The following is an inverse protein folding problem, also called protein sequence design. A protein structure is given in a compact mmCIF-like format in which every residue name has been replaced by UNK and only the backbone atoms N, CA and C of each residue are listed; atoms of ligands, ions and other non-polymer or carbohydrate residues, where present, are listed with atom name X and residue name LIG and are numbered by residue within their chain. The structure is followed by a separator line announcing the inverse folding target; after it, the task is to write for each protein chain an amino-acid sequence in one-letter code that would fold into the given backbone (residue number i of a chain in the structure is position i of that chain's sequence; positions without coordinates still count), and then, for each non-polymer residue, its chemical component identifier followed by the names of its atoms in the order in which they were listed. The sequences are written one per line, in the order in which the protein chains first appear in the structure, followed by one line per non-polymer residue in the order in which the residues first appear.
data_IF_726524371695
#
_entry.id   IF_726524371695
#
_cell.length_a   1.000
_cell.length_b   1.000
_cell.length_c   1.000
_cell.angle_alpha   90.00
_cell.angle_beta   90.00
_cell.angle_gamma   90.00
#
_symmetry.space_group_name_H-M   'P 1'
#
loop_
_entity.id
_entity.type
_entity.pdbx_description
1 polymer ?
#
# COMPACT_ATOMS: atom_id res chain seq x y z
N UNK A 1 25.03 29.25 9.60
CA UNK A 1 24.37 28.29 10.06
C UNK A 1 24.70 27.26 8.60
N UNK A 2 25.51 26.57 8.09
CA UNK A 2 25.81 26.49 6.62
C UNK A 2 24.66 25.21 6.44
N UNK A 3 23.75 26.02 5.39
CA UNK A 3 22.84 25.07 4.83
C UNK A 3 23.25 24.35 4.23
N UNK A 4 23.35 22.76 4.12
CA UNK A 4 23.11 21.93 3.61
C UNK A 4 22.40 21.43 2.15
N UNK A 5 23.11 21.39 0.90
CA UNK A 5 22.46 21.03 -0.48
C UNK A 5 22.59 19.24 -0.99
N UNK A 6 21.05 19.58 -1.23
CA UNK A 6 21.38 18.03 -2.18
C UNK A 6 20.69 18.07 -3.49
N UNK A 7 20.73 17.50 -4.36
CA UNK A 7 20.26 16.85 -4.95
C UNK A 7 18.75 16.59 -5.03
N UNK A 8 18.29 15.33 -4.07
CA UNK A 8 17.26 15.20 -4.24
C UNK A 8 17.07 15.38 -2.90
N UNK A 9 16.23 15.73 -2.11
CA UNK A 9 15.37 15.37 -0.46
C UNK A 9 14.04 14.72 -0.24
N UNK A 10 14.43 13.34 -0.06
CA UNK A 10 13.36 12.48 -0.25
C UNK A 10 12.18 12.25 1.42
N UNK A 11 10.98 12.78 1.21
CA UNK A 11 10.13 13.42 2.67
C UNK A 11 9.31 11.98 2.73
N UNK A 12 9.87 11.33 3.81
CA UNK A 12 9.04 9.78 4.03
C UNK A 12 9.74 8.33 3.49
N UNK A 13 10.37 8.09 4.67
CA UNK A 13 11.30 6.91 4.34
C UNK A 13 9.76 5.40 4.98
N UNK A 14 8.99 5.59 4.43
CA UNK A 14 8.04 4.06 3.80
C UNK A 14 9.23 3.37 2.75
N UNK A 15 8.14 2.52 2.35
CA UNK A 15 8.51 1.55 1.12
C UNK A 15 8.95 2.64 0.06
N UNK A 16 7.59 3.56 -0.15
CA UNK A 16 8.20 4.66 -1.44
C UNK A 16 9.43 4.97 -1.82
N UNK A 17 9.04 5.59 -0.88
CA UNK A 17 10.74 6.82 0.11
C UNK A 17 11.47 5.99 -0.07
N UNK A 18 11.76 5.11 0.89
CA UNK A 18 13.35 4.39 0.85
C UNK A 18 14.14 3.73 -0.22
N UNK A 19 12.75 3.15 -1.52
CA UNK A 19 12.84 2.75 -2.64
C UNK A 19 13.69 3.82 -3.57
N UNK A 20 12.89 4.95 -3.64
CA UNK A 20 13.04 6.29 -4.76
C UNK A 20 14.62 6.68 -3.96
N UNK A 21 14.74 6.98 -2.85
CA UNK A 21 16.03 7.47 -2.35
C UNK A 21 17.53 6.42 -2.35
N UNK A 22 17.56 5.36 -2.77
CA UNK A 22 18.12 3.97 -2.85
C UNK A 22 18.87 4.55 -4.24
N UNK A 23 17.25 4.46 -5.16
CA UNK A 23 17.56 4.32 -6.51
C UNK A 23 18.35 5.69 -7.02
N UNK A 24 17.82 6.67 -6.28
CA UNK A 24 18.98 7.64 -6.65
C UNK A 24 20.03 7.82 -6.06
N UNK A 25 20.30 7.27 -4.96
CA UNK A 25 21.72 7.10 -4.82
C UNK A 25 23.12 6.39 -4.85
N UNK A 26 22.43 5.36 -5.60
CA UNK A 26 22.83 4.45 -6.73
C UNK A 26 23.78 4.91 -7.44
N UNK A 27 22.28 6.23 -8.09
CA UNK A 27 23.20 6.98 -9.54
C UNK A 27 24.10 8.10 -9.51
N UNK A 28 24.29 7.85 -8.55
CA UNK A 28 25.28 8.99 -7.96
C UNK A 28 24.53 10.05 -7.49
N UNK A 29 23.40 10.46 -7.08
CA UNK A 29 23.20 11.70 -6.32
C UNK A 29 23.26 12.11 -5.37
N UNK A 30 23.68 13.05 -4.85
CA UNK A 30 23.45 13.73 -2.97
C UNK A 30 21.76 13.45 -3.09
N UNK A 31 21.70 12.61 -1.88
CA UNK A 31 20.39 11.88 -1.81
C UNK A 31 20.07 12.73 -0.12
N UNK A 32 19.37 13.39 0.52
CA UNK A 32 18.44 13.11 1.58
C UNK A 32 17.57 12.78 2.00
N UNK A 33 17.47 11.28 2.81
CA UNK A 33 16.00 10.53 3.39
C UNK A 33 15.85 11.22 4.63
N UNK A 34 14.42 11.99 4.45
CA UNK A 34 14.10 12.57 6.01
C UNK A 34 13.26 11.82 6.33
N UNK A 35 13.20 11.05 7.95
CA UNK A 35 12.47 10.30 8.26
C UNK A 35 11.80 10.31 9.50
N UNK A 36 10.49 10.66 10.28
CA UNK A 36 9.99 10.67 11.12
C UNK A 36 11.07 9.76 12.17
N UNK A 37 10.77 8.48 12.47
CA UNK A 37 11.19 7.33 12.61
C UNK A 37 10.14 7.05 14.18
N UNK A 38 9.95 6.10 14.55
CA UNK A 38 8.96 5.40 15.58
C UNK A 38 7.83 5.66 15.18
N UNK A 39 7.14 5.31 14.57
CA UNK A 39 5.69 5.16 13.62
C UNK A 39 5.44 4.35 12.85
N UNK A 40 5.41 3.34 12.99
CA UNK A 40 4.91 2.08 12.23
C UNK A 40 3.49 2.60 11.33
N UNK A 41 3.64 2.36 9.93
CA UNK A 41 2.55 2.85 9.33
C UNK A 41 1.80 1.53 9.70
N UNK A 42 -0.05 1.64 10.19
CA UNK A 42 -0.47 0.57 10.22
C UNK A 42 -0.70 -0.06 8.51
N UNK A 43 -0.54 -1.69 8.62
CA UNK A 43 -0.79 -2.01 7.49
C UNK A 43 -1.15 -3.38 7.65
N UNK A 44 -1.82 -4.41 6.95
CA UNK A 44 -1.94 -5.57 6.69
C UNK A 44 -0.67 -6.55 6.55
N UNK A 45 0.12 -6.19 6.19
CA UNK A 45 2.17 -6.59 6.06
C UNK A 45 2.07 -7.90 4.89
N UNK A 46 0.89 -7.68 4.12
CA UNK A 46 0.75 -9.07 3.38
C UNK A 46 1.85 -8.09 1.77
N UNK A 47 2.70 -9.46 1.12
CA UNK A 47 3.56 -8.88 0.26
C UNK A 47 3.30 -9.82 -0.81
N UNK A 48 3.31 -9.92 -2.05
CA UNK A 48 3.30 -11.06 -3.04
C UNK A 48 4.61 -11.38 -3.13
N UNK A 49 4.86 -12.63 -3.94
CA UNK A 49 6.43 -13.25 -4.51
C UNK A 49 6.80 -12.31 -5.21
N UNK A 50 6.25 -11.80 -6.16
CA UNK A 50 6.43 -10.93 -6.72
C UNK A 50 7.36 -9.44 -6.63
N UNK A 51 6.95 -9.05 -5.00
CA UNK A 51 7.49 -8.04 -4.65
C UNK A 51 9.14 -8.30 -3.81
N UNK A 52 9.14 -9.96 -3.78
CA UNK A 52 10.00 -10.20 -2.72
C UNK A 52 10.99 -10.44 -4.15
N UNK A 53 11.14 -11.16 -4.79
CA UNK A 53 11.57 -11.27 -6.27
C UNK A 53 12.42 -10.20 -6.70
N UNK A 54 11.25 -9.11 -7.19
CA UNK A 54 12.23 -7.48 -8.01
C UNK A 54 12.84 -7.31 -6.84
N UNK A 55 12.56 -6.67 -5.75
CA UNK A 55 13.53 -6.05 -4.60
C UNK A 55 14.49 -6.75 -3.77
N UNK A 56 14.70 -8.25 -4.05
CA UNK A 56 15.34 -8.91 -3.09
C UNK A 56 15.18 -9.07 -1.50
N UNK A 57 13.67 -9.30 -1.41
CA UNK A 57 13.60 -9.22 0.18
C UNK A 57 14.09 -10.35 0.50
N UNK A 58 14.75 -9.89 1.68
CA UNK A 58 15.36 -11.40 2.58
C UNK A 58 14.23 -12.08 3.49
N UNK A 59 14.48 -13.89 3.63
CA UNK A 59 13.40 -14.51 4.48
C UNK A 59 13.70 -14.21 5.23
N UNK A 60 14.95 -13.57 6.22
CA UNK A 60 14.38 -13.53 7.51
C UNK A 60 13.24 -12.14 8.45
N UNK A 61 12.94 -11.32 6.76
CA UNK A 61 12.02 -10.86 7.03
C UNK A 61 10.35 -10.93 6.86
N UNK A 62 10.43 -12.67 6.44
CA UNK A 62 9.55 -12.55 6.45
C UNK A 62 8.62 -13.09 7.57
N UNK A 63 8.18 -12.98 8.63
CA UNK A 63 7.07 -13.58 9.70
C UNK A 63 6.31 -14.67 9.45
N UNK A 64 5.49 -14.47 8.47
CA UNK A 64 4.36 -15.79 8.11
C UNK A 64 4.36 -16.05 6.41
N UNK A 65 4.78 -17.09 6.20
CA UNK A 65 4.36 -17.64 4.62
C UNK A 65 2.83 -18.02 4.68
N UNK A 66 1.85 -17.37 4.04
CA UNK A 66 0.57 -18.12 3.43
C UNK A 66 0.62 -18.36 2.62
N UNK A 67 -0.33 -19.44 2.63
CA UNK A 67 -0.20 -20.59 1.39
C UNK A 67 -1.85 -20.66 1.13
N UNK A 68 -2.87 -20.02 1.71
CA UNK A 68 -4.17 -19.91 1.28
C UNK A 68 -4.72 -18.64 1.71
N UNK A 69 -5.30 -18.31 0.65
CA UNK A 69 -6.25 -16.88 1.07
C UNK A 69 -7.86 -17.64 0.80
N UNK A 70 -9.05 -17.35 2.32
CA UNK A 70 -10.08 -17.88 2.84
C UNK A 70 -11.12 -16.47 2.65
N UNK A 71 -11.98 -17.02 1.30
CA UNK A 71 -12.92 -15.94 1.47
C UNK A 71 -14.28 -16.11 2.15
N UNK A 72 -14.41 -15.29 3.29
CA UNK A 72 -15.94 -15.59 3.74
C UNK A 72 -17.00 -14.53 2.97
N UNK A 73 -18.46 -15.15 2.86
CA UNK A 73 -19.36 -14.47 2.42
C UNK A 73 -20.52 -14.18 3.56
N UNK A 74 -21.20 -13.38 3.43
CA UNK A 74 -22.69 -12.95 4.75
C UNK A 74 -23.26 -14.15 5.09
N UNK A 75 -23.80 -15.12 4.29
CA UNK A 75 -23.98 -16.39 4.90
C UNK A 75 -23.06 -17.64 5.62
N UNK A 76 -21.92 -16.81 5.71
CA UNK A 76 -20.55 -17.37 6.20
C UNK A 76 -20.07 -18.88 5.50
N UNK A 77 -20.53 -18.67 4.34
CA UNK A 77 -20.12 -19.96 3.24
C UNK A 77 -18.58 -19.37 3.27
N UNK A 78 -17.57 -20.25 3.24
CA UNK A 78 -16.03 -20.25 3.01
C UNK A 78 -15.95 -20.75 2.02
N UNK A 79 -14.95 -19.89 0.85
CA UNK A 79 -14.07 -20.11 0.02
C UNK A 79 -12.58 -20.15 -0.13
N UNK A 80 -11.92 -21.29 0.30
CA UNK A 80 -10.93 -21.38 0.31
C UNK A 80 -9.73 -21.60 -1.18
N UNK A 81 -8.93 -20.61 -1.30
CA UNK A 81 -8.25 -20.44 -2.89
C UNK A 81 -6.50 -20.71 -2.16
N UNK A 82 -6.39 -22.13 -2.96
CA UNK A 82 -4.72 -22.45 -2.32
C UNK A 82 -3.82 -21.60 -3.72
N UNK A 83 -2.33 -21.17 -2.36
CA UNK A 83 -1.66 -20.53 -3.56
C UNK A 83 -0.40 -21.70 -3.68
N UNK A 84 -0.54 -21.98 -5.13
CA UNK A 84 0.26 -23.17 -5.59
C UNK A 84 1.53 -22.61 -6.65
N UNK A 85 2.51 -23.30 -5.89
CA UNK A 85 3.70 -22.90 -6.30
C UNK A 85 4.46 -21.36 -5.76
N UNK A 86 3.76 -21.22 -4.39
CA UNK A 86 4.25 -20.02 -3.81
C UNK A 86 3.73 -19.58 -2.33
N UNK A 87 3.79 -18.36 -1.47
CA UNK A 87 3.39 -18.27 -0.81
C UNK A 87 3.22 -16.60 -0.89
N UNK A 88 2.32 -16.05 -0.02
CA UNK A 88 2.28 -14.82 0.04
C UNK A 88 3.24 -14.64 1.60
N UNK A 89 4.24 -13.56 1.53
CA UNK A 89 4.77 -13.12 2.77
C UNK A 89 4.04 -12.25 3.39
N UNK A 90 4.60 -12.30 4.69
CA UNK A 90 4.11 -11.18 5.44
C UNK A 90 4.97 -10.57 6.60
N UNK A 91 4.97 -9.16 6.76
CA UNK A 91 6.00 -8.75 7.00
C UNK A 91 5.65 -7.31 8.04
N UNK A 92 6.60 -7.56 9.24
CA UNK A 92 6.36 -6.52 10.46
C UNK A 92 6.86 -5.55 9.64
N UNK A 93 6.13 -4.08 9.51
CA UNK A 93 6.25 -3.06 9.36
C UNK A 93 7.39 -2.09 10.01
N UNK A 94 7.64 -2.07 10.90
CA UNK A 94 8.58 -1.45 12.10
C UNK A 94 10.17 -2.29 11.61
N UNK A 95 9.95 -3.54 10.78
CA UNK A 95 11.24 -3.74 10.76
C UNK A 95 11.57 -4.22 9.41
N UNK A 96 10.73 -4.35 8.45
CA UNK A 96 11.28 -4.05 6.74
C UNK A 96 10.83 -2.50 6.42
N UNK A 97 10.25 -1.97 7.16
CA UNK A 97 10.52 -0.30 6.99
C UNK A 97 11.50 0.26 6.99
N UNK A 98 12.37 -0.18 8.32
CA UNK A 98 13.99 0.46 8.61
C UNK A 98 14.65 -0.16 7.55
N UNK A 99 14.70 -1.86 7.86
CA UNK A 99 15.54 -2.44 6.53
C UNK A 99 15.46 -1.62 5.55
N UNK A 100 14.37 -1.11 4.48
CA UNK A 100 14.72 -0.55 3.54
C UNK A 100 15.21 0.48 3.78
N UNK A 101 14.92 1.48 4.84
CA UNK A 101 15.93 2.85 5.00
C UNK A 101 17.43 2.29 5.20
N UNK A 102 17.82 1.18 6.06
CA UNK A 102 19.17 0.81 5.71
C UNK A 102 19.35 0.73 4.74
N UNK A 103 18.92 0.01 3.66
CA UNK A 103 19.36 -0.43 2.46
C UNK A 103 19.80 0.89 1.41
N UNK A 104 18.75 2.01 1.53
CA UNK A 104 19.14 2.82 1.30
C UNK A 104 20.33 3.92 1.62
N UNK A 105 20.84 3.78 2.92
CA UNK A 105 21.49 4.18 3.23
C UNK A 105 23.29 3.73 3.23
N UNK A 106 22.63 2.60 2.67
CA UNK A 106 24.18 1.49 2.45
C UNK A 106 24.37 1.62 0.97
N UNK A 107 23.15 2.48 0.06
CA UNK A 107 23.87 2.60 -1.18
C UNK A 107 23.84 4.13 -1.09
N UNK A 108 24.17 4.81 -0.42
CA UNK A 108 24.67 6.03 -0.35
C UNK A 108 23.64 7.37 0.42
N UNK A 109 22.67 7.08 0.54
CA UNK A 109 21.44 7.63 1.01
C UNK A 109 21.83 8.32 2.57
N UNK A 110 22.22 9.55 2.58
CA UNK A 110 21.86 10.27 3.67
C UNK A 110 20.27 10.72 4.57
N UNK A 111 20.46 9.94 5.49
CA UNK A 111 19.67 10.02 6.45
C UNK A 111 19.56 10.83 7.73
N UNK A 112 17.91 11.14 7.75
CA UNK A 112 18.00 12.09 8.74
C UNK A 112 16.71 12.22 9.69
N UNK A 113 16.55 11.91 10.77
CA UNK A 113 15.25 11.99 11.78
C UNK A 113 14.99 13.05 12.09
N UNK A 114 13.67 13.61 11.30
CA UNK A 114 12.99 14.92 11.24
C UNK A 114 12.14 14.82 10.59
N UNK A 115 10.88 15.91 11.27
CA UNK A 115 9.44 15.88 10.79
C UNK A 115 9.39 17.14 10.01
N UNK A 116 8.92 16.76 8.71
CA UNK A 116 8.82 17.57 7.79
C UNK A 116 7.83 18.62 8.17
N UNK A 117 7.60 20.14 7.86
CA UNK A 117 7.20 21.44 8.22
C UNK A 117 6.48 21.90 6.66
N UNK A 118 7.46 22.80 6.27
CA UNK A 118 7.06 23.14 4.35
C UNK A 118 7.97 23.35 3.43
N UNK A 119 7.66 23.57 2.04
CA UNK A 119 8.33 23.87 1.26
C UNK A 119 8.40 25.26 0.82
N UNK A 120 9.34 25.84 1.03
CA UNK A 120 9.89 27.10 0.17
C UNK A 120 10.40 27.65 -0.93
N UNK A 121 9.99 27.95 -2.32
CA UNK A 121 10.47 27.91 -3.46
C UNK A 121 12.15 28.65 -3.17
N UNK A 122 13.16 28.21 -3.59
CA UNK A 122 14.15 28.66 -4.10
C UNK A 122 13.88 30.22 -5.59
N UNK A 123 14.14 31.19 -5.34
CA UNK A 123 14.30 32.08 -6.49
C UNK A 123 14.76 31.77 -8.09
N UNK A 124 15.90 31.09 -7.30
CA UNK A 124 16.98 30.49 -7.95
C UNK A 124 17.01 28.72 -8.45
N UNK A 125 15.96 28.45 -8.45
CA UNK A 125 15.46 26.75 -9.03
C UNK A 125 15.66 26.55 -7.66
N UNK A 126 14.74 25.04 -7.39
CA UNK A 126 14.87 23.98 -6.26
C UNK A 126 13.92 24.57 -4.85
N UNK A 127 13.72 24.32 -4.25
CA UNK A 127 13.05 23.98 -2.91
C UNK A 127 13.81 23.91 -1.92
N UNK A 128 13.85 24.96 -0.72
CA UNK A 128 13.79 24.92 0.78
C UNK A 128 13.46 24.06 1.48
N UNK A 129 13.65 22.78 2.14
CA UNK A 129 12.93 21.96 2.51
C UNK A 129 12.93 22.52 4.16
N UNK A 130 12.22 22.54 5.00
CA UNK A 130 12.13 23.20 6.54
C UNK A 130 11.57 21.97 7.16
N UNK A 131 12.28 21.91 8.25
CA UNK A 131 12.03 20.56 8.98
C UNK A 131 12.00 20.62 10.32
N UNK A 132 11.79 19.85 11.55
CA UNK A 132 12.12 19.86 12.54
C UNK A 132 13.48 18.49 12.64
N UNK A 133 14.46 18.93 12.73
CA UNK A 133 15.57 17.43 12.87
C UNK A 133 14.95 16.91 14.67
N UNK A 134 15.41 15.65 14.74
CA UNK A 134 15.38 15.24 16.28
C UNK A 134 16.60 14.32 16.21
N UNK A 135 16.92 14.72 17.46
CA UNK A 135 18.78 14.03 17.60
C UNK A 135 18.19 12.82 18.46
N UNK A 136 19.52 12.68 19.09
CA UNK A 136 19.50 10.77 19.94
C UNK A 136 18.59 11.19 21.29
N UNK A 137 18.37 11.98 21.83
CA UNK A 137 18.22 12.85 22.75
C UNK A 137 16.91 12.83 22.90
N UNK A 138 16.15 13.05 21.59
CA UNK A 138 14.56 13.65 21.58
C UNK A 138 14.52 15.09 21.40
N UNK A 139 15.04 16.01 21.39
CA UNK A 139 15.42 17.53 20.83
C UNK A 139 15.52 17.37 20.01
N UNK A 140 14.08 18.69 19.49
CA UNK A 140 14.15 19.24 18.34
C UNK A 140 14.61 20.28 17.83
N UNK A 141 15.56 20.13 16.89
CA UNK A 141 15.68 21.65 15.90
C UNK A 141 15.07 22.28 15.38
N UNK A 142 14.73 23.61 14.89
CA UNK A 142 14.42 23.82 13.26
C UNK A 142 15.59 23.93 12.20
N UNK A 143 15.33 23.12 10.79
CA UNK A 143 16.56 23.39 10.06
C UNK A 143 16.41 23.38 8.59
N UNK A 144 16.43 24.07 8.20
CA UNK A 144 16.16 23.81 6.48
C UNK A 144 17.75 23.67 5.42
N UNK A 145 17.18 23.03 4.42
CA UNK A 145 18.26 22.36 3.93
C UNK A 145 17.37 22.48 2.23
N UNK A 146 18.37 22.70 1.24
CA UNK A 146 17.90 23.04 0.05
C UNK A 146 17.89 21.68 -0.87
N UNK A 147 16.95 21.75 -1.58
CA UNK A 147 16.92 20.47 -2.61
C UNK A 147 16.98 21.31 -4.01
N UNK A 148 17.32 20.77 -5.51
CA UNK A 148 17.40 20.77 -7.03
C UNK A 148 15.88 20.05 -7.22
N UNK A 149 15.43 18.97 -6.21
CA UNK A 149 14.11 17.96 -6.70
C UNK A 149 13.67 17.58 -4.78
N UNK A 150 12.59 17.55 -4.80
CA UNK A 150 11.37 17.48 -3.30
C UNK A 150 10.70 16.14 -3.71
N UNK A 151 10.79 14.56 -3.58
CA UNK A 151 10.42 13.42 -3.85
C UNK A 151 8.87 13.08 -2.62
N UNK A 152 7.88 13.65 -2.71
CA UNK A 152 6.85 13.59 -1.21
C UNK A 152 6.76 12.02 -1.62
N UNK A 153 6.98 11.53 -0.16
CA UNK A 153 6.42 9.86 0.09
C UNK A 153 5.91 10.22 1.23
N UNK A 154 5.65 10.84 1.81
CA UNK A 154 5.07 11.44 3.29
C UNK A 154 3.46 10.41 3.70
N UNK A 155 2.71 9.85 2.98
CA UNK A 155 2.23 8.99 2.91
C UNK A 155 0.71 9.41 2.61
N UNK A 156 -0.73 8.69 3.04
CA UNK A 156 -1.87 9.04 2.59
C UNK A 156 -2.57 10.49 2.73
N UNK A 157 -1.67 11.45 4.07
CA UNK A 157 -1.85 12.46 4.18
C UNK A 157 -0.74 12.74 3.96
N UNK A 158 -0.43 13.22 2.80
CA UNK A 158 0.73 13.69 2.54
C UNK A 158 0.82 15.59 2.32
N UNK A 159 2.04 15.99 3.38
CA UNK A 159 1.74 17.34 3.46
C UNK A 159 2.73 18.29 2.12
N UNK A 160 3.47 17.44 1.79
CA UNK A 160 3.99 17.57 0.32
C UNK A 160 3.04 17.78 -0.63
N UNK A 161 2.19 16.66 -0.92
CA UNK A 161 1.11 16.94 -1.53
C UNK A 161 0.09 18.30 -1.65
N UNK A 162 0.01 18.66 -0.22
CA UNK A 162 -0.85 19.60 -0.22
C UNK A 162 -0.49 21.03 -0.42
N UNK A 163 0.27 21.01 -0.09
CA UNK A 163 1.36 22.01 -0.38
C UNK A 163 2.04 22.29 -1.95
N UNK A 164 2.06 21.15 -2.39
CA UNK A 164 2.91 21.72 -3.95
C UNK A 164 2.11 20.97 -5.46
N UNK A 165 0.80 20.14 -4.98
CA UNK A 165 0.05 19.72 -6.19
C UNK A 165 -1.58 20.25 -5.55
N UNK A 166 -1.80 21.06 -6.89
CA UNK A 166 -3.22 21.13 -6.94
C UNK A 166 -3.87 20.44 -6.43
N UNK A 167 -5.04 20.45 -6.06
CA UNK A 167 -5.89 19.51 -5.73
C UNK A 167 -5.76 18.08 -5.00
N UNK A 168 -4.73 18.60 -4.43
CA UNK A 168 -4.06 16.66 -3.87
C UNK A 168 -4.83 16.59 -2.73
N UNK A 169 -5.60 17.58 -1.94
CA UNK A 169 -6.70 17.06 -0.65
C UNK A 169 -7.94 16.31 -1.26
N UNK A 170 -8.45 16.75 -2.51
CA UNK A 170 -9.73 16.14 -2.66
C UNK A 170 -9.96 14.40 -2.57
N UNK A 171 -8.40 13.75 -2.67
CA UNK A 171 -8.53 12.45 -2.65
C UNK A 171 -9.43 11.78 -1.96
N UNK A 172 -10.31 10.63 -2.36
CA UNK A 172 -11.48 10.17 -1.58
C UNK A 172 -10.50 8.76 -0.44
N UNK A 173 -10.48 8.59 0.57
CA UNK A 173 -9.93 7.80 1.66
C UNK A 173 -10.79 6.83 2.13
N UNK A 174 -10.04 5.09 2.19
CA UNK A 174 -11.00 4.32 3.25
C UNK A 174 -10.03 4.70 4.58
N UNK A 175 -10.44 4.47 5.36
CA UNK A 175 -10.03 4.39 6.81
C UNK A 175 -9.86 3.41 7.42
N UNK A 176 -8.86 3.19 7.60
CA UNK A 176 -8.76 1.24 8.15
C UNK A 176 -8.23 1.17 9.66
N UNK A 177 -9.02 0.11 10.39
CA UNK A 177 -8.73 0.00 11.46
C UNK A 177 -8.32 -1.06 11.99
N UNK A 178 -7.31 -1.95 12.72
CA UNK A 178 -6.93 -3.10 12.83
C UNK A 178 -6.92 -3.26 14.84
N UNK A 179 -6.86 -4.31 14.71
CA UNK A 179 -5.81 -4.98 16.04
C UNK A 179 -4.66 -5.41 15.85
N UNK A 180 -3.73 -5.69 16.62
CA UNK A 180 -2.67 -7.24 16.58
C UNK A 180 -2.96 -7.58 17.79
N UNK A 181 -3.20 -8.89 17.38
CA UNK A 181 -3.64 -9.41 18.77
C UNK A 181 -2.24 -10.91 18.81
N UNK A 182 -2.59 -11.42 20.13
CA UNK A 182 -1.58 -12.25 20.52
C UNK A 182 -2.10 -13.73 19.67
N UNK A 183 -1.18 -14.06 18.93
CA UNK A 183 -1.79 -15.43 18.00
C UNK A 183 -2.23 -16.65 18.86
N UNK A 184 -3.34 -17.30 18.61
CA UNK A 184 -3.60 -18.43 19.31
C UNK A 184 -2.98 -19.53 19.03
N UNK A 185 -2.77 -20.45 19.90
CA UNK A 185 -1.80 -21.59 20.41
C UNK A 185 -3.12 -22.77 20.08
N UNK A 186 -2.49 -23.42 19.05
CA UNK A 186 -3.42 -24.80 19.42
C UNK A 186 -5.11 -24.72 19.08
N UNK A 187 -5.60 -23.15 18.38
CA UNK A 187 -7.25 -23.30 18.80
C UNK A 187 -7.92 -23.91 17.38
N UNK A 188 -8.93 -24.54 17.41
CA UNK A 188 -9.37 -24.98 16.34
C UNK A 188 -10.02 -23.85 15.47
N UNK A 189 -9.77 -23.95 13.91
CA UNK A 189 -10.35 -22.76 12.97
C UNK A 189 -8.78 -22.33 12.85
N UNK A 190 -8.25 -21.69 14.02
CA UNK A 190 -7.23 -20.93 13.54
C UNK A 190 -6.23 -21.47 12.46
N UNK A 191 -5.68 -21.14 11.49
CA UNK A 191 -4.38 -21.55 10.78
C UNK A 191 -3.64 -20.63 10.47
N UNK A 192 -2.86 -21.25 10.69
CA UNK A 192 -1.61 -19.55 10.58
C UNK A 192 -0.81 -19.33 9.13
N UNK A 193 -0.90 -20.64 7.80
CA UNK A 193 -0.70 -20.27 6.84
C UNK A 193 -1.63 -19.68 6.07
N UNK A 194 -3.17 -19.21 6.72
CA UNK A 194 -4.45 -19.04 6.12
C UNK A 194 -4.75 -17.54 6.14
N UNK A 195 -5.29 -16.23 5.32
CA UNK A 195 -5.15 -15.16 5.57
C UNK A 195 -6.74 -15.04 4.80
N UNK A 196 -7.63 -15.08 6.10
CA UNK A 196 -8.98 -14.99 6.01
C UNK A 196 -9.54 -13.10 5.90
N UNK A 197 -10.82 -13.29 4.63
CA UNK A 197 -11.09 -11.95 4.19
C UNK A 197 -12.62 -12.04 4.24
N UNK A 198 -13.20 -11.03 4.87
CA UNK A 198 -14.79 -11.65 5.37
C UNK A 198 -15.08 -10.33 4.51
N UNK A 199 -16.35 -10.80 3.48
CA UNK A 199 -17.15 -9.80 2.80
C UNK A 199 -18.27 -9.56 3.16
N UNK A 200 -18.49 -8.73 4.81
CA UNK A 200 -19.66 -9.18 5.07
C UNK A 200 -20.26 -7.21 5.49
N UNK A 201 -21.36 -6.49 5.23
CA UNK A 201 -21.84 -5.38 5.54
C UNK A 201 -21.73 -4.76 6.06
N UNK A 202 -21.77 -6.06 7.55
CA UNK A 202 -21.83 -5.37 9.04
C UNK A 202 -20.51 -5.19 9.72
N UNK A 203 -19.77 -5.94 9.24
CA UNK A 203 -17.97 -5.87 9.04
C UNK A 203 -17.53 -4.65 8.32
N UNK A 204 -17.81 -4.55 7.20
CA UNK A 204 -17.47 -3.16 6.68
C UNK A 204 -18.51 -3.35 5.24
N UNK A 205 -19.15 -1.98 5.18
CA UNK A 205 -20.33 -1.23 4.49
C UNK A 205 -19.99 -1.79 2.85
N UNK A 206 -18.05 -0.70 2.53
CA UNK A 206 -17.62 -0.71 1.35
C UNK A 206 -16.52 -1.54 0.51
N UNK A 207 -15.82 -2.24 1.84
CA UNK A 207 -14.74 -2.76 1.27
C UNK A 207 -14.94 -4.16 2.41
N UNK A 208 -13.93 -4.90 3.23
CA UNK A 208 -13.74 -5.71 3.68
C UNK A 208 -13.05 -5.70 5.31
N UNK A 209 -13.14 -7.09 5.80
CA UNK A 209 -12.51 -7.35 7.15
C UNK A 209 -11.92 -8.27 6.88
N UNK A 210 -10.53 -8.38 7.68
CA UNK A 210 -9.46 -9.31 7.88
C UNK A 210 -8.70 -9.94 8.72
N UNK A 211 -8.05 -11.34 9.04
CA UNK A 211 -7.41 -11.62 9.67
C UNK A 211 -6.59 -12.68 9.20
N UNK A 212 -5.37 -11.85 9.74
CA UNK A 212 -4.07 -12.21 8.97
C UNK A 212 -3.01 -12.58 9.94
N UNK A 213 -2.30 -13.59 9.72
CA UNK A 213 -1.21 -14.17 10.57
C UNK A 213 -0.30 -13.53 10.32
N UNK A 214 0.94 -13.32 11.35
CA UNK A 214 1.72 -12.69 11.79
C UNK A 214 3.10 -13.81 12.57
N UNK A 215 3.19 -14.91 12.24
CA UNK A 215 3.73 -15.83 13.03
C UNK A 215 3.27 -15.63 14.40
N UNK A 216 3.35 -15.22 15.79
CA UNK A 216 3.31 -15.20 16.48
C UNK A 216 2.20 -14.06 17.11
N UNK A 217 1.68 -13.37 16.53
CA UNK A 217 0.47 -12.21 16.46
C UNK A 217 -0.24 -12.83 15.41
N UNK A 218 -1.52 -11.89 15.00
CA UNK A 218 -2.17 -11.82 13.79
C UNK A 218 -2.90 -10.46 13.94
N UNK A 219 -3.27 -9.66 12.53
CA UNK A 219 -3.95 -8.62 12.13
C UNK A 219 -5.33 -8.83 12.37
N UNK A 220 -6.01 -8.28 12.78
CA UNK A 220 -7.39 -8.18 12.57
C UNK A 220 -7.96 -6.79 12.91
N UNK A 221 -8.93 -6.59 11.42
CA UNK A 221 -8.79 -5.28 11.12
C UNK A 221 -10.06 -5.22 10.05
N UNK A 222 -10.43 -3.95 9.96
CA UNK A 222 -11.74 -3.45 8.48
C UNK A 222 -11.49 -2.16 7.78
N UNK A 223 -11.97 -2.01 7.09
CA UNK A 223 -11.79 -0.27 6.82
C UNK A 223 -13.21 -0.02 5.93
N UNK A 224 -13.72 1.24 5.82
CA UNK A 224 -14.69 1.65 5.49
C UNK A 224 -13.97 3.45 4.75
N UNK A 225 -15.19 3.68 3.61
CA UNK A 225 -14.80 5.20 3.49
C UNK A 225 -16.08 5.34 4.36
N UNK A 226 -17.37 5.01 4.57
CA UNK A 226 -18.45 5.50 5.39
C UNK A 226 -18.27 6.40 6.42
N UNK A 227 -18.46 7.56 7.13
CA UNK A 227 -17.85 7.97 8.37
C UNK A 227 -18.66 8.09 9.47
N UNK A 228 -20.00 7.23 8.92
CA UNK A 228 -20.71 6.94 9.66
C UNK A 228 -20.91 5.60 10.70
N UNK A 229 -19.85 4.61 9.75
CA UNK A 229 -19.58 3.59 10.27
C UNK A 229 -18.01 3.90 11.53
N UNK A 230 -18.91 2.73 12.51
CA UNK A 230 -17.90 2.44 13.48
C UNK A 230 -17.11 1.38 13.04
N UNK A 231 -15.24 1.70 12.81
CA UNK A 231 -14.12 0.32 12.63
C UNK A 231 -14.43 -0.38 13.76
N UNK A 232 -14.27 0.11 14.87
CA UNK A 232 -14.27 -0.21 16.18
C UNK A 232 -15.44 -1.14 16.50
N UNK A 233 -16.62 -0.77 16.24
CA UNK A 233 -17.21 -2.07 16.13
C UNK A 233 -17.09 -3.26 15.38
N UNK A 234 -16.95 -2.80 13.83
CA UNK A 234 -16.76 -3.71 12.80
C UNK A 234 -15.61 -4.78 13.45
N UNK A 235 -14.77 -4.46 14.02
CA UNK A 235 -13.55 -5.06 14.42
C UNK A 235 -14.00 -6.05 15.73
N UNK A 236 -15.01 -5.77 16.62
CA UNK A 236 -15.14 -6.18 17.78
C UNK A 236 -16.14 -7.51 17.41
N UNK A 237 -16.88 -7.77 16.51
CA UNK A 237 -17.51 -8.21 15.36
C UNK A 237 -17.34 -9.12 15.07
N UNK A 238 -16.12 -8.92 14.19
CA UNK A 238 -14.67 -9.79 13.27
C UNK A 238 -14.15 -10.40 13.87
N UNK A 239 -13.62 -10.30 15.35
CA UNK A 239 -13.42 -11.02 16.11
C UNK A 239 -14.23 -11.92 17.08
N UNK A 240 -15.21 -11.75 17.42
CA UNK A 240 -16.48 -12.39 17.54
C UNK A 240 -16.53 -13.75 16.77
N UNK A 241 -16.82 -13.16 15.22
CA UNK A 241 -17.61 -13.90 14.35
C UNK A 241 -15.91 -14.74 13.82
N UNK A 242 -14.85 -14.55 14.24
CA UNK A 242 -13.90 -15.37 13.76
C UNK A 242 -13.19 -15.93 15.22
N UNK A 243 -14.11 -16.59 16.46
CA UNK A 243 -13.62 -17.16 17.49
C UNK A 243 -12.05 -16.66 18.10
N UNK A 244 -11.98 -14.88 17.90
CA UNK A 244 -10.54 -14.25 18.72
C UNK A 244 -10.99 -13.61 19.97
N UNK A 245 -12.15 -13.79 20.46
CA UNK A 245 -12.78 -12.82 21.41
C UNK A 245 -11.95 -12.76 22.38
N UNK A 246 -11.19 -13.76 23.28
CA UNK A 246 -10.41 -14.09 24.19
C UNK A 246 -8.72 -13.70 23.63
N UNK A 247 -8.54 -13.14 22.72
CA UNK A 247 -6.84 -13.08 22.26
C UNK A 247 -6.98 -11.54 22.56
N UNK A 248 -5.51 -11.75 23.61
CA UNK A 248 -4.98 -10.89 24.17
C UNK A 248 -4.66 -9.52 22.83
N UNK A 249 -5.34 -8.38 22.91
CA UNK A 249 -4.76 -6.89 22.12
C UNK A 249 -3.41 -6.55 22.70
N UNK A 250 -2.49 -6.12 21.67
CA UNK A 250 -0.90 -6.04 21.85
C UNK A 250 -1.35 -4.87 21.49
N UNK A 251 -1.69 -4.44 20.49
CA UNK A 251 -1.60 -2.76 19.63
C UNK A 251 -2.77 -2.41 18.95
N UNK A 252 -3.25 -1.09 19.04
CA UNK A 252 -4.33 -0.80 18.01
C UNK A 252 -3.93 0.35 17.25
N UNK A 253 -4.40 0.20 15.92
CA UNK A 253 -3.66 0.99 14.81
C UNK A 253 -5.07 1.58 14.00
N UNK A 254 -4.90 2.50 13.31
CA UNK A 254 -5.37 2.85 11.77
C UNK A 254 -4.73 4.16 11.38
N UNK A 255 -5.22 3.60 9.53
CA UNK A 255 -4.51 4.34 8.46
C UNK A 255 -5.47 4.73 7.62
N UNK A 256 -5.68 5.83 6.79
CA UNK A 256 -6.33 6.82 5.62
C UNK A 256 -5.46 5.13 4.54
N UNK A 257 -6.37 4.79 3.32
CA UNK A 257 -5.74 4.03 2.36
C UNK A 257 -6.42 4.99 1.06
N UNK A 258 -5.54 5.95 0.20
CA UNK A 258 -6.27 6.13 -1.00
C UNK A 258 -6.18 4.65 -1.87
N UNK A 259 -7.41 5.16 -2.33
CA UNK A 259 -7.54 4.09 -3.24
C UNK A 259 -7.46 4.89 -5.25
N UNK A 260 -6.97 6.19 -5.14
CA UNK A 260 -7.09 6.45 -6.35
C UNK A 260 -5.65 6.95 -6.73
N UNK A 261 -5.00 7.12 -7.77
CA UNK A 261 -3.62 7.72 -8.01
C UNK A 261 -4.35 9.36 -8.35
N UNK A 262 -3.45 9.55 -8.42
CA UNK A 262 -3.59 11.39 -8.12
C UNK A 262 -3.65 11.73 -9.79
N UNK A 263 -4.24 12.63 -10.21
CA UNK A 263 -4.39 13.27 -11.47
C UNK A 263 -2.84 13.72 -11.72
N UNK A 264 -2.52 14.45 -10.61
CA UNK A 264 -0.95 14.98 -11.00
C UNK A 264 -0.25 14.81 -9.77
N UNK A 265 0.98 14.31 -10.41
CA UNK A 265 1.92 13.74 -9.25
C UNK A 265 3.60 14.60 -8.68
N UNK A 266 3.34 15.59 -9.80
CA UNK A 266 4.27 16.79 -9.82
C UNK A 266 3.78 18.09 -10.28
N UNK A 267 4.51 19.27 -9.54
CA UNK A 267 3.80 20.36 -9.36
C UNK A 267 4.32 20.97 -11.21
N UNK A 268 5.08 20.57 -11.77
CA UNK A 268 6.11 20.53 -12.96
C UNK A 268 6.94 21.33 -12.98
N UNK A 269 7.45 21.68 -11.98
CA UNK A 269 8.93 22.26 -11.67
C UNK A 269 10.16 21.02 -10.91
N UNK A 270 9.75 20.93 -9.66
CA UNK A 270 10.93 20.49 -8.55
C UNK A 270 10.91 19.39 -7.88
N UNK A 271 9.19 19.39 -7.45
CA UNK A 271 8.28 18.51 -6.42
C UNK A 271 7.51 17.60 -7.39
N UNK A 272 8.07 15.89 -6.77
CA UNK A 272 7.16 15.04 -7.37
C UNK A 272 6.62 13.96 -6.44
N UNK A 273 5.62 13.01 -6.73
CA UNK A 273 4.88 12.19 -5.53
C UNK A 273 5.42 10.80 -5.45
N UNK A 274 5.41 10.07 -4.70
CA UNK A 274 4.92 8.64 -4.80
C UNK A 274 4.48 7.87 -3.81
N UNK A 275 4.23 6.67 -3.83
CA UNK A 275 3.62 5.98 -3.09
C UNK A 275 2.27 6.28 -2.61
N UNK A 276 1.97 6.42 -1.40
CA UNK A 276 0.49 6.53 -0.61
C UNK A 276 0.15 8.48 -1.32
N UNK A 277 1.31 9.05 -0.92
CA UNK A 277 1.32 10.24 -1.13
C UNK A 277 0.42 10.86 -2.95
N UNK A 278 1.35 9.70 -3.73
CA UNK A 278 0.28 9.90 -5.11
C UNK A 278 -0.58 9.26 -5.28
N UNK A 279 -1.77 8.18 -4.28
CA UNK A 279 -2.51 7.96 -4.53
C UNK A 279 -2.11 5.98 -5.05
N UNK A 280 -1.21 5.70 -4.98
CA UNK A 280 -0.62 4.37 -5.56
C UNK A 280 -1.09 3.35 -4.71
N UNK A 281 -2.64 3.01 -3.74
CA UNK A 281 -2.76 1.81 -3.52
C UNK A 281 -4.29 1.29 -4.00
N UNK A 282 -3.89 -0.21 -4.24
CA UNK A 282 -4.81 -0.63 -5.31
C UNK A 282 -6.12 -1.04 -4.80
N UNK A 283 -6.98 -0.79 -5.54
CA UNK A 283 -8.36 -0.47 -5.27
C UNK A 283 -8.78 -2.07 -4.81
N UNK A 284 -9.84 -1.97 -4.61
CA UNK A 284 -10.82 -3.46 -3.83
C UNK A 284 -9.43 -4.30 -2.78
N UNK A 285 -8.13 -4.52 -2.91
CA UNK A 285 -7.45 -5.47 -2.09
C UNK A 285 -7.30 -4.26 -1.08
N UNK A 286 -7.08 -3.04 -1.41
CA UNK A 286 -5.86 -2.16 -0.10
C UNK A 286 -4.37 -2.71 -0.44
N UNK A 287 -3.76 -3.42 -1.49
CA UNK A 287 -2.43 -3.78 -1.44
C UNK A 287 -1.69 -2.26 -1.79
N UNK A 288 -1.04 -1.68 -1.04
CA UNK A 288 -0.04 -0.80 -1.44
C UNK A 288 1.44 -0.97 -1.05
N UNK A 289 2.14 -1.98 -0.53
CA UNK A 289 3.86 -1.73 -0.66
C UNK A 289 4.27 -2.36 -1.79
N UNK A 290 3.41 -3.20 -2.81
CA UNK A 290 4.00 -3.62 -4.00
C UNK A 290 4.19 -2.50 -4.88
N UNK A 291 2.98 -1.87 -5.14
CA UNK A 291 2.94 -0.76 -5.41
C UNK A 291 3.55 0.71 -5.44
N UNK A 292 3.75 0.83 -4.07
CA UNK A 292 4.50 1.76 -3.38
C UNK A 292 5.99 1.95 -3.75
N UNK A 293 6.50 0.67 -3.56
CA UNK A 293 7.90 0.26 -4.20
C UNK A 293 8.30 0.42 -5.67
N UNK A 294 7.09 -0.17 -6.53
CA UNK A 294 7.00 -0.02 -8.14
C UNK A 294 7.32 1.54 -8.46
N UNK A 295 6.20 1.97 -7.80
CA UNK A 295 6.23 3.96 -7.98
C UNK A 295 7.48 4.69 -7.55
N UNK A 296 8.59 3.87 -6.01
CA UNK A 296 9.12 4.50 -6.08
C UNK A 296 11.13 4.12 -6.63
N UNK A 297 11.10 3.34 -7.45
CA UNK A 297 11.44 3.08 -8.88
C UNK A 297 11.15 3.94 -9.69
N UNK A 298 10.09 4.00 -10.45
CA UNK A 298 9.72 5.17 -11.66
C UNK A 298 9.68 6.30 -11.70
N UNK A 299 9.91 6.96 -10.09
CA UNK A 299 9.70 8.22 -9.69
C UNK A 299 11.38 8.32 -9.72
N UNK A 300 12.18 7.63 -8.93
CA UNK A 300 13.30 7.68 -9.34
C UNK A 300 14.52 7.25 -10.37
N UNK A 301 13.77 6.88 -11.32
CA UNK A 301 14.24 7.02 -12.82
C UNK A 301 13.28 8.41 -13.73
N UNK A 302 12.29 9.10 -13.39
CA UNK A 302 11.97 10.43 -13.72
C UNK A 302 12.90 11.20 -12.87
N UNK A 303 13.34 11.45 -11.66
CA UNK A 303 14.05 12.11 -11.09
C UNK A 303 15.01 12.61 -11.32
N UNK A 304 16.08 11.08 -11.67
CA UNK A 304 17.56 10.87 -12.78
C UNK A 304 17.58 11.98 -13.75
N UNK A 305 16.22 11.34 -14.59
CA UNK A 305 16.32 11.91 -15.96
C UNK A 305 16.18 13.64 -15.63
N UNK A 306 15.65 14.36 -14.80
CA UNK A 306 15.23 15.74 -14.30
C UNK A 306 16.66 16.01 -14.20
N UNK A 307 17.31 15.77 -12.94
CA UNK A 307 18.54 16.12 -12.78
C UNK A 307 19.46 15.78 -13.34
N UNK A 308 19.97 15.11 -14.07
CA UNK A 308 20.73 15.34 -15.28
C UNK A 308 20.39 16.60 -16.55
N UNK A 309 19.36 16.81 -16.59
CA UNK A 309 18.67 17.46 -18.02
C UNK A 309 18.44 18.85 -17.29
N UNK A 310 17.77 18.84 -16.16
CA UNK A 310 17.14 20.03 -15.24
C UNK A 310 15.54 20.33 -16.05
N UNK A 311 14.67 19.30 -17.40
CA UNK A 311 13.77 19.45 -17.70
C UNK A 311 12.79 19.08 -17.11
N UNK A 312 11.81 19.91 -16.41
CA UNK A 312 10.70 19.37 -15.59
C UNK A 312 9.99 18.17 -16.36
N UNK A 313 9.29 18.59 -17.48
CA UNK A 313 8.34 17.58 -18.62
C UNK A 313 8.86 15.72 -18.03
N UNK A 314 9.97 15.72 -17.87
CA UNK A 314 10.63 14.01 -17.44
C UNK A 314 9.88 13.81 -15.81
N UNK A 315 9.43 14.94 -15.02
CA UNK A 315 8.52 14.10 -14.02
C UNK A 315 7.50 13.84 -14.20
N UNK A 316 6.49 14.19 -15.37
CA UNK A 316 5.40 13.79 -15.48
C UNK A 316 5.14 11.76 -16.43
N UNK A 317 6.69 11.60 -16.73
CA UNK A 317 6.66 10.05 -17.14
C UNK A 317 6.65 9.33 -16.15
N UNK A 318 6.80 9.53 -14.46
CA UNK A 318 6.31 8.45 -13.64
C UNK A 318 5.35 7.98 -14.09
N UNK A 319 4.26 9.40 -13.22
CA UNK A 319 2.62 8.72 -13.58
C UNK A 319 2.01 8.15 -15.18
N UNK A 320 2.59 8.50 -15.93
CA UNK A 320 2.43 7.96 -17.39
C UNK A 320 2.94 7.06 -17.36
N UNK A 321 4.14 6.29 -16.50
CA UNK A 321 4.93 4.81 -17.08
C UNK A 321 4.19 3.78 -15.88
N UNK A 322 3.59 4.42 -14.60
CA UNK A 322 2.73 3.70 -13.97
C UNK A 322 1.60 3.49 -14.48
N UNK A 323 0.35 4.45 -14.90
CA UNK A 323 -0.75 4.18 -15.56
C UNK A 323 -0.56 3.02 -17.04
N UNK A 324 0.37 3.21 -17.72
CA UNK A 324 0.94 2.31 -18.74
C UNK A 324 0.84 1.23 -18.03
N UNK A 325 1.56 1.12 -16.98
CA UNK A 325 2.19 -0.93 -16.70
C UNK A 325 0.43 -1.67 -15.81
N UNK A 326 0.30 -0.21 -14.67
CA UNK A 326 -0.27 -0.78 -13.85
C UNK A 326 -2.27 -0.07 -14.06
N UNK A 327 -1.86 0.63 -14.58
CA UNK A 327 -3.64 1.28 -14.88
C UNK A 327 -4.74 0.81 -15.41
N UNK A 328 -4.92 -0.14 -16.05
CA UNK A 328 -5.47 -1.44 -16.19
C UNK A 328 -6.23 -2.08 -14.92
N UNK A 329 -5.33 -2.32 -14.50
CA UNK A 329 -5.03 -3.65 -13.06
C UNK A 329 -5.77 -2.41 -11.97
N UNK A 330 -5.52 -1.09 -12.21
CA UNK A 330 -5.93 -0.39 -10.92
C UNK A 330 -7.96 0.06 -12.10
N UNK A 331 -7.86 0.30 -12.82
CA UNK A 331 -9.03 0.13 -13.18
C UNK A 331 -10.39 -0.56 -12.63
N UNK A 332 -9.59 -1.94 -13.23
CA UNK A 332 -10.56 -3.36 -13.33
C UNK A 332 -10.87 -3.62 -11.53
N UNK A 333 -9.72 -3.50 -10.91
CA UNK A 333 -9.85 -3.53 -9.12
C UNK A 333 -11.23 -2.41 -8.49
N UNK A 334 -10.67 -0.99 -9.60
CA UNK A 334 -11.96 -0.27 -8.91
C UNK A 334 -13.16 -0.77 -9.09
N UNK A 335 -13.85 -1.07 -10.59
CA UNK A 335 -14.99 -1.37 -11.04
C UNK A 335 -15.63 -2.62 -9.86
N UNK A 336 -14.60 -4.00 -9.52
CA UNK A 336 -14.98 -4.50 -8.98
C UNK A 336 -15.30 -4.43 -7.60
N UNK A 337 -14.34 -3.70 -6.97
CA UNK A 337 -14.93 -2.92 -5.59
C UNK A 337 -16.64 -1.72 -5.57
N UNK A 338 -16.50 -1.05 -6.93
CA UNK A 338 -17.62 -0.39 -7.36
C UNK A 338 -19.08 -1.22 -7.32
N UNK A 339 -18.51 -2.71 -7.76
CA UNK A 339 -19.60 -3.46 -8.30
C UNK A 339 -19.80 -4.52 -6.76
N UNK A 340 -18.71 -5.28 -6.14
CA UNK A 340 -19.17 -6.11 -5.57
C UNK A 340 -19.51 -5.83 -4.12
N UNK A 341 -18.77 -4.82 -4.03
CA UNK A 341 -18.79 -4.54 -2.43
C UNK A 341 -20.13 -3.56 -1.58
N UNK A 342 -21.00 -3.22 -2.77
CA UNK A 342 -22.22 -2.20 -1.99
C UNK A 342 -23.49 -2.91 -1.49
N UNK A 343 -23.81 -4.27 -1.71
CA UNK A 343 -24.42 -5.06 -0.93
C UNK A 343 -23.84 -6.40 -0.63
N UNK A 344 -24.48 -7.06 0.45
CA UNK A 344 -24.06 -8.87 0.78
C UNK A 344 -25.02 -9.76 -0.31
N UNK A 345 -26.02 -9.38 -0.72
CA UNK A 345 -26.48 -9.63 -2.10
C UNK A 345 -25.16 -10.34 -3.16
N UNK A 346 -24.44 -8.93 -3.27
CA UNK A 346 -23.33 -9.35 -4.21
C UNK A 346 -22.22 -9.77 -3.82
N UNK A 347 -21.86 -9.42 -2.38
CA UNK A 347 -20.66 -9.98 -1.66
C UNK A 347 -20.66 -11.63 -1.93
N UNK A 348 -22.44 -12.06 -1.49
CA UNK A 348 -22.38 -13.44 -1.60
C UNK A 348 -22.29 -13.91 -3.04
N UNK A 349 -22.05 -13.62 -3.95
CA UNK A 349 -22.39 -13.79 -5.60
C UNK A 349 -20.91 -13.72 -6.02
N UNK A 350 -20.07 -12.65 -5.27
CA UNK A 350 -18.45 -12.91 -5.52
C UNK A 350 -17.64 -13.61 -4.99
N UNK A 351 -18.21 -14.26 -3.55
CA UNK A 351 -17.65 -14.89 -3.28
C UNK A 351 -17.79 -16.63 -3.77
N UNK A 352 -19.26 -16.78 -3.87
CA UNK A 352 -19.57 -18.20 -4.71
C UNK A 352 -18.50 -17.95 -6.09
N UNK A 353 -18.49 -16.91 -6.77
CA UNK A 353 -17.79 -16.84 -8.18
C UNK A 353 -16.30 -17.16 -7.84
N UNK A 354 -15.55 -16.86 -6.82
CA UNK A 354 -14.50 -17.47 -6.07
C UNK A 354 -13.99 -18.92 -6.14
N UNK A 355 -14.81 -19.50 -5.67
CA UNK A 355 -15.16 -21.42 -6.03
C UNK A 355 -14.97 -21.88 -7.12
N UNK A 356 -14.91 -20.80 -8.91
CA UNK A 356 -14.36 -21.80 -9.46
C UNK A 356 -13.16 -21.33 -9.86
N UNK A 357 -12.38 -22.36 -10.26
CA UNK A 357 -10.51 -22.59 -10.56
C UNK A 357 -10.11 -21.62 -11.62
N UNK A 358 -10.74 -21.44 -12.61
CA UNK A 358 -10.06 -20.15 -13.66
C UNK A 358 -10.28 -18.91 -12.74
N UNK A 359 -11.66 -18.32 -11.81
CA UNK A 359 -11.60 -17.47 -11.05
C UNK A 359 -10.50 -17.23 -10.38
N UNK A 360 -9.88 -18.29 -9.67
CA UNK A 360 -8.89 -18.20 -8.68
C UNK A 360 -7.82 -18.88 -9.20
N UNK A 361 -7.18 -18.78 -10.53
CA UNK A 361 -6.55 -18.84 -11.31
C UNK A 361 -5.93 -17.54 -11.74
N UNK A 362 -7.01 -17.04 -12.56
CA UNK A 362 -7.03 -15.44 -13.16
C UNK A 362 -6.72 -14.54 -11.79
N UNK A 363 -7.53 -14.79 -10.68
CA UNK A 363 -7.52 -13.21 -9.59
C UNK A 363 -6.02 -13.37 -8.65
N UNK A 364 -5.71 -15.20 -8.83
CA UNK A 364 -4.11 -15.12 -7.99
C UNK A 364 -3.50 -15.31 -9.00
N UNK A 365 -2.62 -15.34 -10.37
CA UNK A 365 -1.97 -14.70 -11.47
C UNK A 365 -1.90 -13.45 -11.16
N UNK A 366 -3.28 -12.51 -11.51
CA UNK A 366 -3.23 -11.00 -11.36
C UNK A 366 -2.65 -10.49 -10.20
N UNK A 367 -3.07 -11.12 -8.98
CA UNK A 367 -2.56 -10.83 -7.75
C UNK A 367 -0.82 -10.72 -7.36
N UNK A 368 -0.59 -12.14 -7.70
CA UNK A 368 0.55 -13.02 -7.54
C UNK A 368 2.02 -11.89 -8.64
N UNK A 369 1.36 -12.48 -10.00
CA UNK A 369 2.47 -12.24 -10.86
C UNK A 369 2.20 -10.22 -11.39
N UNK A 370 1.07 -9.33 -10.69
CA UNK A 370 1.16 -8.18 -11.27
C UNK A 370 0.79 -8.26 -12.65
N UNK A 371 0.26 -9.18 -13.23
CA UNK A 371 -0.21 -8.99 -14.87
C UNK A 371 -1.05 -9.54 -15.17
N UNK A 372 -2.30 -9.17 -16.00
CA UNK A 372 -3.47 -9.35 -16.36
C UNK A 372 -3.12 -10.56 -17.33
N UNK A 373 -3.51 -11.98 -17.20
CA UNK A 373 -2.63 -13.09 -17.69
C UNK A 373 -3.90 -12.74 -19.57
N UNK A 374 -2.73 -12.29 -20.28
CA UNK A 374 -3.26 -12.86 -21.66
C UNK A 374 -3.63 -13.64 -22.10
N UNK A 375 -3.34 -14.99 -21.79
CA UNK A 375 -2.96 -16.14 -22.24
C UNK A 375 -4.55 -17.35 -22.47
N UNK A 376 -5.66 -16.58 -21.32
CA UNK A 376 -6.71 -17.20 -22.42
C UNK A 376 -8.04 -15.97 -22.11
N UNK A 377 -8.22 -15.56 -23.48
CA UNK A 377 -8.93 -14.86 -23.68
C UNK A 377 -10.47 -15.37 -23.25
N UNK A 378 -10.43 -16.44 -23.73
CA UNK A 378 -11.84 -17.03 -23.31
C UNK A 378 -12.30 -17.02 -21.97
N UNK A 379 -11.10 -17.33 -20.79
CA UNK A 379 -11.44 -17.42 -19.27
C UNK A 379 -12.07 -16.05 -18.96
N UNK A 380 -11.61 -15.03 -19.91
CA UNK A 380 -11.86 -13.76 -19.11
C UNK A 380 -13.55 -13.56 -19.87
N UNK A 381 -13.49 -13.91 -21.30
CA UNK A 381 -14.93 -13.50 -21.51
C UNK A 381 -16.10 -14.09 -21.16
N UNK A 382 -15.29 -15.93 -20.83
CA UNK A 382 -16.29 -16.82 -19.76
C UNK A 382 -16.39 -16.01 -18.47
N UNK A 383 -15.69 -15.42 -17.67
CA UNK A 383 -15.43 -14.90 -16.51
C UNK A 383 -16.58 -13.67 -16.51
N UNK A 384 -16.59 -12.94 -18.31
CA UNK A 384 -17.69 -11.96 -18.06
C UNK A 384 -18.78 -11.95 -18.31
N UNK A 385 -19.03 -12.83 -19.18
CA UNK A 385 -20.30 -13.65 -19.49
C UNK A 385 -21.25 -14.22 -17.99
N UNK A 386 -20.63 -14.90 -17.27
CA UNK A 386 -20.69 -14.95 -15.95
C UNK A 386 -21.09 -14.69 -15.01
N UNK A 387 -19.85 -13.21 -14.97
CA UNK A 387 -20.61 -12.16 -14.09
C UNK A 387 -21.60 -11.36 -14.54
N UNK A 388 -21.86 -11.51 -15.77
CA UNK A 388 -23.14 -10.68 -16.53
C UNK A 388 -24.22 -11.83 -15.90
N UNK A 389 -24.32 -12.95 -16.44
CA UNK A 389 -25.57 -13.87 -16.06
C UNK A 389 -25.83 -14.01 -14.37
N UNK A 390 -24.67 -13.79 -13.53
CA UNK A 390 -25.16 -13.81 -12.07
C UNK A 390 -25.50 -12.27 -11.75
N UNK A 391 -24.69 -11.31 -12.54
CA UNK A 391 -25.55 -9.91 -12.73
C UNK A 391 -26.95 -9.55 -13.03
N UNK A 392 -27.37 -9.89 -13.72
CA UNK A 392 -28.81 -10.15 -14.59
C UNK A 392 -29.43 -11.16 -13.71
N UNK A 393 -29.21 -12.36 -12.82
CA UNK A 393 -30.06 -13.34 -12.13
C UNK A 393 -30.05 -14.34 -13.21
N UNK A 394 -29.75 -14.63 -14.11
CA UNK A 394 -29.86 -15.65 -15.08
C UNK A 394 -29.26 -16.98 -14.79
N UNK A 395 -28.41 -16.54 -13.29
CA UNK A 395 -27.69 -18.02 -13.18
C UNK A 395 -27.80 -18.44 -11.68
N UNK A 396 -28.67 -19.36 -11.13
CA UNK A 396 -28.93 -19.97 -9.93
C UNK A 396 -27.91 -20.63 -8.84
N UNK A 397 -27.71 -19.68 -7.21
CA UNK A 397 -26.57 -20.08 -6.90
C UNK A 397 -26.44 -21.67 -6.31
#
# INVERSE_FOLDING_TARGET
MNEAHFDAIVIGGGPSGATAAQELAQKGWHVLLLDRQGRTKPCGGAIPPRLIQDYDIPDELIVAKIKCARMVAPSNRQVDIPIDNGYVGMVDRDVFDEWLRQRAARHGALRERGRFDRLEADPNGGQWVHYERRDSHGQTTPVRAHARLVVGADGARSEVARQAIANADKTKLVFAYHEILQAPRGQDGYDPERCDVWYQGHLSPDFYGWVFPHGNTLSVGTGSADKGFSLRTGVAQLRAAAGLTGASTLRREGAPIPLKPLPRWDNGRDVILTGDAAGVVAPSSGEGIYYAMACGTMVAQAAHQFLDSANPAHLRRARQRFLKEHGKVFWVLGLMQYFWYQNDRRRERFVAMCDDRDVQQLTFDAYMNKRLVRRKPMAHVKIFFKDLAHLFGFARV
#
